data_IF_598284292526
#
_entry.id   IF_598284292526
#
_cell.length_a   1.000
_cell.length_b   1.000
_cell.length_c   1.000
_cell.angle_alpha   90.00
_cell.angle_beta   90.00
_cell.angle_gamma   90.00
#
_symmetry.space_group_name_H-M   'P 1'
#
loop_
_entity.id
_entity.type
_entity.pdbx_description
1 polymer ?
#
# COMPACT_ATOMS: atom_id res chain seq x y z
N UNK A 1 -18.82 35.83 42.64
CA UNK A 1 -19.10 34.67 41.89
C UNK A 1 -18.84 34.69 39.99
N UNK A 2 -18.00 35.10 38.93
CA UNK A 2 -19.22 35.41 37.95
C UNK A 2 -18.74 33.69 36.84
N UNK A 3 -19.69 33.51 36.55
CA UNK A 3 -19.61 32.47 35.82
C UNK A 3 -19.10 32.55 33.93
N UNK A 4 -18.57 32.02 33.71
CA UNK A 4 -17.60 31.93 32.40
C UNK A 4 -18.62 31.08 31.09
N UNK A 5 -19.78 31.47 31.09
CA UNK A 5 -20.18 30.94 29.44
C UNK A 5 -19.33 30.45 28.90
N UNK A 6 -19.31 29.18 28.27
CA UNK A 6 -18.61 28.78 27.79
C UNK A 6 -19.43 29.41 26.01
N UNK A 7 -18.69 29.26 24.60
CA UNK A 7 -18.81 30.09 24.00
C UNK A 7 -19.64 28.60 22.87
N UNK A 8 -20.87 28.76 22.64
CA UNK A 8 -21.83 27.36 21.51
C UNK A 8 -21.37 27.76 20.65
N UNK A 9 -20.81 26.85 19.53
CA UNK A 9 -19.93 27.07 18.42
C UNK A 9 -21.00 26.95 17.45
N UNK A 10 -21.82 27.35 16.42
CA UNK A 10 -22.76 27.42 15.60
C UNK A 10 -21.96 27.04 14.72
N UNK A 11 -22.47 25.74 14.37
CA UNK A 11 -22.14 24.93 13.22
C UNK A 11 -22.74 25.12 12.07
N UNK A 12 -22.62 26.42 11.00
CA UNK A 12 -23.31 27.34 10.33
C UNK A 12 -22.79 25.95 8.77
N UNK A 13 -24.17 25.09 8.26
CA UNK A 13 -23.78 24.72 7.33
C UNK A 13 -24.28 26.11 6.26
N UNK A 14 -23.09 26.29 5.00
CA UNK A 14 -23.57 27.30 3.87
C UNK A 14 -23.95 26.42 2.87
N UNK A 15 -25.30 26.09 2.63
CA UNK A 15 -25.31 25.91 1.16
C UNK A 15 -25.54 27.05 0.34
N UNK A 16 -24.72 27.49 -0.24
CA UNK A 16 -24.38 28.50 -1.34
C UNK A 16 -25.59 27.74 -2.62
N UNK A 17 -26.53 28.33 -2.77
CA UNK A 17 -27.27 27.95 -4.40
C UNK A 17 -26.99 29.22 -4.76
N UNK A 18 -26.14 29.20 -5.70
CA UNK A 18 -26.07 30.23 -6.60
C UNK A 18 -26.69 29.81 -7.80
N UNK A 19 -27.92 30.16 -7.96
CA UNK A 19 -28.95 30.30 -8.79
C UNK A 19 -27.99 31.42 -9.88
N UNK A 20 -27.17 31.22 -10.75
CA UNK A 20 -26.67 31.46 -11.85
C UNK A 20 -27.39 31.46 -13.47
N UNK A 21 -27.94 32.53 -13.66
CA UNK A 21 -28.93 32.38 -15.04
C UNK A 21 -27.63 32.55 -16.23
N UNK A 22 -27.79 31.60 -17.35
CA UNK A 22 -27.57 31.27 -18.62
C UNK A 22 -25.49 31.05 -18.83
N UNK A 23 -25.42 29.82 -19.27
CA UNK A 23 -24.54 29.67 -20.33
C UNK A 23 -23.16 29.19 -19.28
N UNK A 24 -23.41 28.72 -18.19
CA UNK A 24 -22.01 28.28 -17.84
C UNK A 24 -22.18 26.26 -17.38
N UNK A 25 -21.26 25.78 -18.16
CA UNK A 25 -21.23 24.28 -18.28
C UNK A 25 -20.37 23.85 -16.89
N UNK A 26 -20.75 24.48 -15.95
CA UNK A 26 -20.51 24.09 -14.96
C UNK A 26 -20.82 24.13 -13.63
N UNK A 27 -21.56 23.52 -12.57
CA UNK A 27 -21.97 23.63 -11.58
C UNK A 27 -20.93 23.13 -10.62
N UNK A 28 -20.26 24.02 -9.77
CA UNK A 28 -19.53 23.95 -8.25
C UNK A 28 -20.27 23.49 -7.34
N UNK A 29 -20.48 22.24 -6.60
CA UNK A 29 -21.25 22.02 -5.34
C UNK A 29 -20.03 21.50 -4.54
N UNK A 30 -19.47 22.98 -3.71
CA UNK A 30 -18.41 22.57 -2.41
C UNK A 30 -19.34 22.31 -1.49
N UNK A 31 -19.02 21.25 -0.90
CA UNK A 31 -19.67 20.71 0.54
C UNK A 31 -18.00 20.82 1.48
N UNK A 32 -18.40 21.76 2.35
CA UNK A 32 -17.32 21.55 3.21
C UNK A 32 -17.80 21.14 4.90
N UNK A 33 -17.43 19.23 4.72
CA UNK A 33 -17.88 19.00 6.55
C UNK A 33 -16.53 19.39 6.92
N UNK A 34 -16.51 20.02 8.31
CA UNK A 34 -15.66 20.30 9.49
C UNK A 34 -16.36 18.91 10.43
N UNK A 35 -15.21 18.55 10.83
CA UNK A 35 -14.73 17.63 11.68
C UNK A 35 -14.68 18.23 12.96
N UNK A 36 -15.15 17.68 13.85
CA UNK A 36 -14.94 17.99 15.40
C UNK A 36 -14.26 17.05 16.06
N UNK A 37 -12.95 17.51 16.60
CA UNK A 37 -12.34 16.32 17.16
C UNK A 37 -12.36 15.87 18.24
N UNK A 38 -12.46 14.59 18.15
CA UNK A 38 -12.32 14.10 19.53
C UNK A 38 -11.38 12.52 19.52
N UNK A 39 -10.21 13.16 19.73
CA UNK A 39 -8.84 12.01 19.69
C UNK A 39 -8.44 11.64 18.31
N UNK A 40 -9.30 11.79 17.55
CA UNK A 40 -8.91 11.25 15.97
C UNK A 40 -8.66 12.24 15.22
N UNK A 41 -7.21 12.48 14.48
CA UNK A 41 -7.47 13.59 13.34
C UNK A 41 -7.50 12.96 12.10
N UNK A 42 -8.76 13.32 11.58
CA UNK A 42 -9.15 13.24 10.31
C UNK A 42 -8.65 14.26 9.66
N UNK A 43 -8.26 14.53 8.61
CA UNK A 43 -7.54 15.25 7.28
C UNK A 43 -8.33 14.25 6.13
N UNK A 44 -9.22 15.65 5.53
CA UNK A 44 -10.04 15.44 4.39
C UNK A 44 -9.72 16.32 3.39
N UNK A 45 -9.07 15.86 2.41
CA UNK A 45 -8.31 16.13 1.19
C UNK A 45 -9.54 16.07 -0.20
N UNK A 46 -9.93 17.09 -0.93
CA UNK A 46 -10.87 17.55 -1.61
C UNK A 46 -9.99 17.62 -2.77
N UNK A 47 -9.65 16.99 -3.47
CA UNK A 47 -9.17 17.59 -5.11
C UNK A 47 -10.37 17.58 -6.17
N UNK A 48 -10.54 18.88 -6.48
CA UNK A 48 -11.98 19.06 -7.40
C UNK A 48 -11.12 18.64 -8.90
N UNK A 49 -12.00 17.74 -9.61
CA UNK A 49 -11.47 17.85 -11.50
C UNK A 49 -12.83 18.16 -12.22
N UNK A 50 -12.43 19.08 -13.12
CA UNK A 50 -13.30 19.32 -14.35
C UNK A 50 -13.58 18.69 -14.89
N UNK A 51 -14.67 17.39 -14.91
CA UNK A 51 -14.93 16.44 -15.85
C UNK A 51 -16.14 16.87 -16.01
N UNK A 52 -17.36 16.14 -17.09
CA UNK A 52 -18.54 16.31 -17.64
C UNK A 52 -19.30 15.41 -16.51
N UNK A 53 -18.76 14.52 -15.48
CA UNK A 53 -19.56 14.20 -14.58
C UNK A 53 -18.44 14.07 -13.20
N UNK A 54 -18.94 14.72 -12.24
CA UNK A 54 -18.02 14.80 -10.93
C UNK A 54 -18.51 13.66 -10.12
N UNK A 55 -16.90 13.03 -10.30
CA UNK A 55 -16.78 11.78 -8.97
C UNK A 55 -16.64 12.03 -7.83
N UNK A 56 -17.20 12.18 -6.57
CA UNK A 56 -16.66 12.86 -5.15
C UNK A 56 -16.21 11.37 -4.75
N UNK A 57 -14.55 11.40 -4.57
CA UNK A 57 -13.81 10.80 -3.93
C UNK A 57 -13.32 11.14 -2.96
N UNK A 58 -13.93 10.60 -1.65
CA UNK A 58 -13.78 10.99 0.02
C UNK A 58 -12.38 10.01 0.28
N UNK A 59 -11.65 10.50 0.29
CA UNK A 59 -10.82 9.21 1.47
C UNK A 59 -10.20 9.69 2.57
N UNK A 60 -10.74 8.97 3.38
CA UNK A 60 -10.84 9.35 5.26
C UNK A 60 -9.49 8.43 5.59
N UNK A 61 -8.48 9.06 5.60
CA UNK A 61 -7.14 8.71 6.71
C UNK A 61 -7.10 8.69 7.76
N UNK A 62 -7.55 7.38 8.40
CA UNK A 62 -8.00 7.01 9.97
C UNK A 62 -6.16 7.00 10.45
N UNK A 63 -6.48 7.54 11.86
CA UNK A 63 -4.62 7.71 12.49
C UNK A 63 -4.58 5.94 12.74
N UNK A 64 -3.68 5.37 12.67
CA UNK A 64 -3.34 3.85 12.94
C UNK A 64 -2.90 3.16 12.33
N UNK A 65 -3.27 3.68 10.73
CA UNK A 65 -3.32 2.85 9.57
C UNK A 65 -1.95 2.17 10.02
N UNK A 66 -0.75 3.63 10.04
CA UNK A 66 0.73 3.10 9.80
C UNK A 66 0.89 2.03 10.89
N UNK A 67 1.46 0.42 10.73
CA UNK A 67 1.64 0.06 11.90
C UNK A 67 3.42 -0.26 12.34
N UNK A 68 4.05 0.13 11.31
CA UNK A 68 5.24 0.25 11.18
C UNK A 68 6.06 0.68 10.22
N UNK A 69 7.48 1.15 10.04
CA UNK A 69 8.31 1.87 9.83
C UNK A 69 9.48 1.15 9.78
N UNK A 70 10.24 0.83 9.08
CA UNK A 70 12.03 0.41 9.39
C UNK A 70 12.43 0.85 8.24
N UNK A 71 14.26 1.10 9.02
CA UNK A 71 15.26 1.62 7.82
C UNK A 71 16.42 0.61 8.27
N UNK A 72 16.57 0.17 7.16
CA UNK A 72 17.60 -1.32 6.70
C UNK A 72 19.12 -0.35 7.37
N UNK A 73 20.04 -1.47 7.55
CA UNK A 73 21.36 -1.15 7.92
C UNK A 73 21.29 -0.32 9.75
N UNK A 74 19.74 0.11 10.26
CA UNK A 74 19.93 0.20 11.47
C UNK A 74 19.07 -0.76 12.34
N UNK A 75 18.41 -1.41 11.65
CA UNK A 75 17.24 -2.27 12.08
C UNK A 75 17.28 -3.52 10.95
N UNK A 76 16.46 -4.88 11.54
CA UNK A 76 16.71 -5.98 11.15
C UNK A 76 15.54 -6.09 10.37
N UNK A 77 15.39 -5.19 9.31
CA UNK A 77 13.75 -5.37 8.47
C UNK A 77 13.32 -6.52 7.64
N UNK A 78 14.41 -7.20 7.37
CA UNK A 78 14.39 -8.90 6.94
C UNK A 78 13.14 -9.60 7.26
N UNK A 79 14.50 -9.40 9.48
CA UNK A 79 13.19 -9.97 9.87
C UNK A 79 11.43 -9.87 10.20
N UNK A 80 11.53 -8.42 10.47
CA UNK A 80 10.50 -7.69 10.49
C UNK A 80 9.49 -8.51 9.13
N UNK A 81 9.78 -8.27 7.93
CA UNK A 81 9.29 -9.00 6.84
C UNK A 81 9.23 -10.73 6.81
N UNK A 82 9.38 -11.61 8.11
CA UNK A 82 9.23 -12.73 7.98
C UNK A 82 8.27 -13.18 8.73
N UNK A 83 8.52 -12.29 9.94
CA UNK A 83 7.43 -12.09 11.31
C UNK A 83 6.34 -11.77 11.02
N UNK A 84 5.58 -10.83 10.03
CA UNK A 84 4.81 -10.52 9.24
C UNK A 84 4.27 -11.99 8.04
N UNK A 85 4.92 -12.35 7.41
CA UNK A 85 4.84 -13.41 6.29
C UNK A 85 4.47 -14.59 7.57
N UNK A 86 4.96 -14.66 8.74
CA UNK A 86 4.67 -16.07 9.30
C UNK A 86 3.10 -16.10 10.11
N UNK A 87 2.38 -14.39 10.20
CA UNK A 87 0.98 -14.40 10.81
C UNK A 87 0.52 -14.33 9.55
N UNK A 88 0.64 -14.30 8.20
CA UNK A 88 -0.33 -14.04 7.37
C UNK A 88 -1.26 -16.03 7.24
N UNK A 89 -2.75 -15.63 7.52
CA UNK A 89 -3.26 -16.72 7.54
C UNK A 89 -4.42 -16.84 5.94
N UNK A 90 -4.36 -16.35 4.92
CA UNK A 90 -5.20 -16.80 3.82
C UNK A 90 -4.11 -16.30 2.74
N UNK A 91 -3.38 -15.42 2.26
CA UNK A 91 -2.29 -15.04 1.37
C UNK A 91 -1.00 -14.09 1.56
N UNK A 92 -0.10 -14.16 0.47
CA UNK A 92 0.97 -13.83 0.35
C UNK A 92 1.63 -13.40 -0.82
N UNK A 93 1.30 -11.79 -1.25
CA UNK A 93 1.75 -11.33 -2.59
C UNK A 93 2.10 -10.68 -3.02
N UNK A 94 3.59 -10.62 -3.86
CA UNK A 94 4.87 -9.90 -3.53
C UNK A 94 4.75 -9.36 -5.10
N UNK A 95 5.23 -8.12 -5.05
CA UNK A 95 5.53 -7.86 -6.33
C UNK A 95 6.94 -7.23 -5.61
N UNK A 96 8.23 -7.86 -6.39
CA UNK A 96 9.26 -7.23 -6.18
C UNK A 96 10.53 -6.96 -7.46
N UNK A 97 11.21 -5.91 -7.53
CA UNK A 97 12.69 -5.89 -8.57
C UNK A 97 13.66 -6.84 -8.31
N UNK A 98 13.91 -6.52 -7.19
CA UNK A 98 15.22 -7.51 -6.78
C UNK A 98 15.41 -8.07 -5.68
N UNK A 99 15.41 -9.98 -5.90
CA UNK A 99 14.98 -10.49 -5.01
C UNK A 99 16.35 -11.50 -4.68
N UNK A 100 16.94 -11.24 -3.51
CA UNK A 100 18.21 -12.40 -3.05
C UNK A 100 18.45 -12.53 -1.44
N UNK A 101 17.11 -12.87 -1.14
CA UNK A 101 17.39 -12.70 0.49
C UNK A 101 17.14 -13.93 0.83
N UNK A 102 17.63 -15.01 0.88
CA UNK A 102 17.35 -16.85 1.54
C UNK A 102 16.18 -16.55 2.61
N UNK A 103 16.24 -15.67 3.50
CA UNK A 103 15.34 -15.67 4.41
C UNK A 103 13.84 -15.41 4.18
N UNK A 104 13.65 -14.34 3.48
CA UNK A 104 12.90 -13.89 2.95
C UNK A 104 11.92 -15.10 1.99
N UNK A 105 13.22 -15.78 0.99
CA UNK A 105 12.36 -16.69 0.06
C UNK A 105 11.69 -17.93 0.74
N UNK A 106 12.69 -18.47 1.81
CA UNK A 106 12.42 -19.45 3.11
C UNK A 106 10.81 -18.90 3.56
N UNK A 107 10.41 -17.90 4.27
CA UNK A 107 9.51 -17.35 4.60
C UNK A 107 8.20 -17.98 3.55
N UNK A 108 8.90 -17.34 2.50
CA UNK A 108 7.34 -17.39 1.80
C UNK A 108 7.08 -19.06 1.24
N UNK A 109 8.12 -19.67 1.05
CA UNK A 109 8.12 -21.28 1.12
C UNK A 109 7.02 -21.90 2.06
N UNK A 110 7.66 -21.36 3.32
CA UNK A 110 7.11 -21.91 4.90
C UNK A 110 5.09 -21.53 4.48
N UNK A 111 5.02 -20.14 3.69
CA UNK A 111 4.11 -19.90 4.30
C UNK A 111 3.12 -20.63 3.11
N UNK A 112 3.58 -20.92 1.88
CA UNK A 112 2.78 -21.66 0.68
C UNK A 112 2.37 -23.67 1.65
N UNK A 113 3.72 -23.98 1.99
CA UNK A 113 3.45 -24.91 2.87
C UNK A 113 2.34 -25.19 3.46
N UNK A 114 2.18 -24.14 4.66
CA UNK A 114 0.94 -23.90 5.26
C UNK A 114 -0.57 -23.51 4.68
N UNK A 115 -0.25 -23.76 3.05
CA UNK A 115 -1.16 -24.12 1.99
C UNK A 115 -2.32 -22.46 2.10
N UNK A 116 -1.14 -21.68 2.05
CA UNK A 116 -1.53 -20.26 1.76
C UNK A 116 -1.17 -19.79 0.32
N UNK A 117 -2.50 -18.87 -0.10
CA UNK A 117 -2.12 -18.62 -1.65
C UNK A 117 -1.31 -17.46 -1.71
N UNK A 118 -0.11 -18.25 -2.34
CA UNK A 118 1.47 -17.20 -1.78
C UNK A 118 1.29 -17.31 -3.79
N UNK A 119 1.80 -15.77 -3.70
CA UNK A 119 2.12 -15.66 -5.50
C UNK A 119 3.52 -14.61 -5.50
N UNK A 120 4.24 -14.55 -6.45
CA UNK A 120 5.44 -13.52 -6.28
C UNK A 120 5.40 -13.24 -8.17
N UNK A 121 5.52 -12.09 -8.02
CA UNK A 121 6.20 -11.37 -9.54
C UNK A 121 8.06 -10.98 -9.09
N UNK A 122 8.63 -11.51 -9.90
CA UNK A 122 10.26 -11.10 -10.22
C UNK A 122 10.57 -10.50 -11.38
N UNK A 123 11.14 -8.73 -10.98
CA UNK A 123 11.75 -8.15 -12.41
C UNK A 123 12.38 -9.36 -13.69
N UNK A 124 12.12 -9.45 -14.51
CA UNK A 124 12.91 -10.51 -15.17
C UNK A 124 14.41 -10.63 -15.30
N UNK A 125 14.85 -9.06 -15.60
CA UNK A 125 16.43 -9.03 -15.54
C UNK A 125 17.14 -9.53 -14.71
N UNK A 126 16.40 -9.64 -13.38
CA UNK A 126 17.21 -10.02 -12.34
C UNK A 126 16.74 -11.22 -11.50
N UNK A 127 16.09 -11.77 -12.59
CA UNK A 127 15.79 -13.53 -12.00
C UNK A 127 16.73 -14.10 -12.02
N UNK A 128 17.50 -14.29 -13.21
CA UNK A 128 18.67 -14.94 -13.32
C UNK A 128 20.09 -14.37 -12.69
N UNK A 129 19.75 -13.35 -12.17
CA UNK A 129 21.49 -12.45 -11.39
C UNK A 129 22.03 -13.63 -10.23
N UNK A 130 23.06 -13.11 -9.80
CA UNK A 130 23.64 -14.11 -8.97
C UNK A 130 22.81 -13.94 -7.72
N UNK A 131 22.64 -14.83 -6.73
CA UNK A 131 22.26 -15.22 -5.98
C UNK A 131 20.55 -14.69 -5.84
N UNK A 132 20.27 -14.63 -6.82
CA UNK A 132 18.90 -14.85 -7.62
C UNK A 132 17.69 -16.13 -6.71
N UNK A 133 16.36 -15.47 -5.96
CA UNK A 133 15.53 -16.96 -5.56
C UNK A 133 14.52 -17.15 -6.44
N UNK A 134 14.78 -16.82 -7.47
CA UNK A 134 13.64 -17.28 -8.55
C UNK A 134 13.62 -19.01 -8.81
N UNK A 135 14.49 -19.11 -8.97
CA UNK A 135 14.84 -20.48 -9.10
C UNK A 135 14.54 -21.48 -7.98
N UNK A 136 14.66 -21.14 -6.84
CA UNK A 136 14.84 -21.22 -5.36
C UNK A 136 13.22 -21.76 -4.92
N UNK A 137 12.28 -20.65 -5.41
CA UNK A 137 11.04 -20.48 -5.04
C UNK A 137 10.07 -21.49 -6.35
N UNK A 138 10.98 -21.33 -7.44
CA UNK A 138 9.80 -22.27 -8.35
C UNK A 138 10.21 -23.58 -8.50
N UNK A 139 11.35 -23.78 -7.70
CA UNK A 139 11.68 -25.51 -7.57
C UNK A 139 10.74 -25.98 -6.30
N UNK A 140 10.68 -24.77 -5.17
CA UNK A 140 9.82 -25.18 -4.32
C UNK A 140 8.42 -25.66 -3.96
N UNK A 141 8.03 -24.77 -5.85
CA UNK A 141 6.53 -25.22 -5.76
C UNK A 141 5.72 -24.16 -5.78
N UNK A 142 5.79 -22.34 -4.97
CA UNK A 142 5.61 -21.22 -4.79
C UNK A 142 5.39 -20.70 -6.56
N UNK A 143 4.19 -20.15 -6.62
CA UNK A 143 3.32 -19.64 -7.81
C UNK A 143 4.30 -18.37 -8.11
N UNK A 144 5.64 -18.08 -8.34
CA UNK A 144 6.39 -16.98 -8.60
C UNK A 144 6.10 -17.29 -10.49
N UNK A 145 6.13 -15.90 -10.70
CA UNK A 145 6.12 -15.55 -12.48
C UNK A 145 7.13 -14.67 -12.59
N UNK A 146 7.96 -14.18 -13.81
CA UNK A 146 8.45 -13.52 -14.40
C UNK A 146 7.70 -12.09 -15.29
N UNK A 147 8.00 -10.69 -15.09
CA UNK A 147 7.66 -9.50 -15.50
C UNK A 147 7.77 -9.96 -17.10
N UNK A 148 6.64 -9.30 -17.94
CA UNK A 148 6.97 -8.94 -19.06
C UNK A 148 6.63 -7.76 -19.46
N UNK A 149 6.74 -6.80 -18.40
CA UNK A 149 6.69 -5.58 -18.97
C UNK A 149 7.74 -4.95 -19.59
N UNK A 150 7.73 -4.11 -20.63
CA UNK A 150 9.28 -3.35 -22.06
C UNK A 150 9.32 -2.69 -21.20
N UNK A 151 9.48 -2.26 -19.99
CA UNK A 151 10.00 -0.97 -19.10
C UNK A 151 10.33 -1.90 -17.60
N UNK A 152 10.61 -1.23 -17.21
CA UNK A 152 10.88 -1.66 -15.56
C UNK A 152 9.91 -2.32 -14.59
N UNK A 153 9.43 -3.39 -14.16
CA UNK A 153 8.55 -4.06 -13.16
C UNK A 153 9.44 -2.97 -11.57
N UNK A 154 9.27 -2.15 -11.49
CA UNK A 154 10.27 -1.71 -10.07
C UNK A 154 9.35 -1.66 -8.80
N UNK A 155 8.75 -2.16 -8.74
CA UNK A 155 7.96 -2.38 -7.56
C UNK A 155 8.42 -3.16 -6.49
N UNK A 156 8.26 -2.51 -5.44
CA UNK A 156 8.81 -3.68 -3.78
C UNK A 156 7.73 -3.09 -2.50
N UNK A 157 6.72 -3.95 -3.06
CA UNK A 157 5.27 -4.28 -2.17
C UNK A 157 5.11 -5.42 -1.53
N UNK A 158 4.40 -6.23 -0.43
CA UNK A 158 4.10 -7.27 -0.26
C UNK A 158 2.54 -6.89 0.38
N UNK A 159 1.45 -8.03 -0.19
CA UNK A 159 0.03 -7.96 0.48
C UNK A 159 0.34 -8.78 1.08
N UNK A 160 -0.28 -8.91 2.73
CA UNK A 160 -1.20 -10.00 3.52
C UNK A 160 -2.41 -10.21 4.14
N UNK A 161 -2.91 -11.13 3.29
CA UNK A 161 -4.13 -11.41 3.23
C UNK A 161 -5.51 -10.26 2.94
N UNK A 162 -4.93 -9.94 1.60
CA UNK A 162 -5.86 -8.70 1.74
C UNK A 162 -6.17 -7.14 2.76
N UNK A 163 -5.27 -7.31 3.79
CA UNK A 163 -5.74 -6.42 4.37
C UNK A 163 -4.60 -5.77 5.03
N UNK A 164 -2.99 -5.90 4.86
CA UNK A 164 -2.32 -5.40 4.99
C UNK A 164 -1.05 -5.18 4.00
N UNK A 165 -0.70 -3.79 3.87
CA UNK A 165 0.39 -3.80 2.70
C UNK A 165 2.19 -3.37 3.17
N UNK A 166 2.81 -3.70 2.99
CA UNK A 166 4.17 -3.25 2.95
C UNK A 166 4.37 -2.84 1.99
N UNK A 167 5.13 -1.18 1.96
CA UNK A 167 6.05 -0.73 0.57
C UNK A 167 7.02 0.31 1.00
N UNK A 168 7.71 0.49 0.03
CA UNK A 168 8.73 1.31 -0.01
C UNK A 168 9.81 1.07 -0.33
N UNK A 169 11.01 1.59 -0.74
CA UNK A 169 12.01 1.34 -1.57
C UNK A 169 12.93 0.31 -1.21
N UNK A 170 12.67 -0.28 -0.58
CA UNK A 170 13.52 -1.65 0.13
C UNK A 170 13.62 -2.90 -1.05
N UNK A 171 14.42 -3.53 -1.28
CA UNK A 171 14.23 -4.28 -2.16
C UNK A 171 14.48 -5.52 -1.53
N UNK A 172 14.26 -6.89 -1.33
CA UNK A 172 14.28 -8.24 -1.02
C UNK A 172 15.77 -8.63 -1.17
N UNK A 173 16.55 -7.84 -0.90
CA UNK A 173 18.07 -8.24 -1.38
C UNK A 173 18.99 -8.13 -0.24
N UNK A 174 20.25 -8.65 -0.40
CA UNK A 174 21.06 -8.48 0.28
C UNK A 174 21.83 -7.29 0.30
N UNK A 175 21.71 -6.64 -0.24
CA UNK A 175 22.57 -4.97 -0.65
C UNK A 175 21.63 -4.47 0.49
N UNK A 176 20.18 -4.42 -0.18
CA UNK A 176 19.17 -3.48 0.62
C UNK A 176 19.05 -3.21 2.34
N UNK A 177 19.45 -4.74 2.56
CA UNK A 177 19.63 -5.08 3.86
C UNK A 177 20.78 -4.72 4.76
N UNK A 178 21.87 -4.94 3.74
CA UNK A 178 23.50 -4.80 5.01
C UNK A 178 23.66 -3.33 4.25
N UNK A 179 23.72 -2.70 3.30
CA UNK A 179 24.74 -2.09 2.11
C UNK A 179 23.76 -0.74 2.01
N UNK A 180 22.53 -0.70 1.11
CA UNK A 180 21.83 0.47 1.04
C UNK A 180 21.13 1.26 2.72
N UNK A 181 21.04 2.44 2.42
CA UNK A 181 19.74 3.36 2.98
C UNK A 181 18.40 2.96 2.54
N UNK A 182 17.60 1.80 2.58
CA UNK A 182 16.28 1.85 2.18
C UNK A 182 15.18 1.89 3.55
N UNK A 183 14.25 1.90 2.94
CA UNK A 183 12.94 1.87 4.15
C UNK A 183 11.40 1.07 3.56
N UNK A 184 10.92 0.97 4.21
CA UNK A 184 9.25 0.48 4.21
C UNK A 184 9.01 1.56 5.10
N UNK A 185 7.40 1.40 4.42
CA UNK A 185 6.09 1.38 5.80
C UNK A 185 4.92 -0.18 5.78
N UNK A 186 4.61 -0.48 6.64
CA UNK A 186 3.85 -1.28 7.08
C UNK A 186 2.55 -0.19 7.54
N UNK A 187 1.46 -0.67 6.25
CA UNK A 187 -0.26 0.19 6.25
C UNK A 187 -0.76 -1.37 6.43
N UNK A 188 -1.98 -1.19 7.75
CA UNK A 188 -3.05 -1.86 7.39
C UNK A 188 -4.60 -1.50 7.60
N UNK A 189 -4.41 -1.42 6.08
CA UNK A 189 -6.25 -0.92 5.91
C UNK A 189 -6.05 -1.51 4.48
N UNK A 190 -7.48 -2.10 4.70
CA UNK A 190 -8.33 -2.95 3.55
C UNK A 190 -8.34 -1.82 2.43
N UNK A 191 -8.82 -0.64 2.40
CA UNK A 191 -9.27 -0.44 0.77
C UNK A 191 -7.95 0.13 0.37
N UNK A 192 -6.31 0.63 1.22
CA UNK A 192 -4.76 0.70 0.68
C UNK A 192 -4.50 -0.71 0.02
N UNK A 193 -4.96 -1.72 0.83
CA UNK A 193 -4.62 -3.30 0.20
C UNK A 193 -5.67 -3.76 -0.79
N UNK A 194 -6.72 -3.22 -1.16
CA UNK A 194 -7.52 -3.45 -2.39
C UNK A 194 -6.96 -2.83 -3.03
N UNK A 195 -6.16 -1.65 -3.59
CA UNK A 195 -5.49 -0.87 -4.60
C UNK A 195 -4.14 -1.29 -5.01
N UNK A 196 -3.69 -2.32 -4.09
CA UNK A 196 -2.42 -2.71 -4.25
C UNK A 196 -2.68 -4.34 -4.71
N UNK A 197 -3.44 -5.02 -4.52
CA UNK A 197 -4.21 -5.82 -4.61
C UNK A 197 -4.43 -6.05 -6.25
N UNK A 198 -5.49 -4.84 -6.78
CA UNK A 198 -5.69 -4.50 -8.11
C UNK A 198 -4.40 -4.40 -8.69
N UNK A 199 -3.43 -3.44 -8.65
CA UNK A 199 -2.63 -3.10 -8.94
C UNK A 199 -0.98 -4.78 -9.28
N UNK A 200 -1.43 -5.83 -8.11
CA UNK A 200 -0.48 -6.79 -8.01
C UNK A 200 -1.03 -7.83 -9.21
N UNK A 201 -2.65 -7.67 -9.76
CA UNK A 201 -3.15 -8.72 -10.36
C UNK A 201 -2.92 -7.99 -11.77
N UNK A 202 -2.67 -6.45 -11.91
CA UNK A 202 -2.66 -6.30 -13.23
C UNK A 202 -1.22 -6.38 -13.98
N UNK A 203 -0.29 -6.28 -12.61
CA UNK A 203 1.41 -6.95 -13.23
C UNK A 203 0.93 -8.37 -13.33
N UNK A 204 0.81 -9.22 -12.36
CA UNK A 204 0.56 -10.75 -12.47
C UNK A 204 -0.09 -11.15 -13.82
N UNK A 205 -0.89 -10.53 -14.27
CA UNK A 205 -1.74 -11.01 -15.20
C UNK A 205 -0.72 -11.33 -16.64
N UNK A 206 0.14 -9.83 -16.56
CA UNK A 206 0.99 -9.67 -18.26
C UNK A 206 2.39 -10.66 -17.57
N UNK A 207 2.57 -11.15 -16.72
CA UNK A 207 3.78 -11.99 -16.06
C UNK A 207 3.82 -13.28 -16.56
N UNK A 208 4.84 -14.00 -16.66
CA UNK A 208 4.73 -15.34 -17.35
C UNK A 208 6.06 -16.42 -16.63
#
# INVERSE_FOLDING_TARGET
>A
MARLAAPALLIGVVVGIILGLVLAPASTVTTTVTATQRTTTTTTYTTTYMVTETHHVTTTITKGVIKQVCFSRTEACDMRIIQLIETAKKSVYVAVYSFTRDGLANALVDASRRGLDVKVVIERDNAFGSGSEYLFLKNAGVDVRLDNNPGLMHHKFMIVDGEIVLTGSYNWSTAAEERNDENYVVIADSDVAALYTKEFFRVWSMAS
#
